data_IF_597920689715
#
_entry.id   IF_597920689715
#
_cell.length_a   1.000
_cell.length_b   1.000
_cell.length_c   1.000
_cell.angle_alpha   90.00
_cell.angle_beta   90.00
_cell.angle_gamma   90.00
#
_symmetry.space_group_name_H-M   'P 1'
#
loop_
_entity.id
_entity.type
_entity.pdbx_description
1 polymer ?
#
# COMPACT_ATOMS: atom_id res chain seq x y z
N UNK A 1 -62.79 -0.40 18.17
CA UNK A 1 -61.76 -0.58 19.59
C UNK A 1 -61.22 -2.22 19.17
N UNK A 2 -60.43 -2.70 18.07
CA UNK A 2 -59.44 -3.41 17.79
C UNK A 2 -58.84 -3.71 16.70
N UNK A 3 -58.75 -2.24 16.10
CA UNK A 3 -57.91 -2.30 15.23
C UNK A 3 -56.60 -0.89 15.31
N UNK A 4 -56.27 -0.64 15.96
CA UNK A 4 -55.34 0.32 17.27
C UNK A 4 -54.26 -0.10 17.64
N UNK A 5 -54.11 -1.30 17.96
CA UNK A 5 -53.24 -2.14 18.90
C UNK A 5 -52.04 -2.83 18.08
N UNK A 6 -52.24 -3.18 16.87
CA UNK A 6 -51.54 -3.80 15.88
C UNK A 6 -50.40 -3.06 15.22
N UNK A 7 -50.47 -1.90 15.09
CA UNK A 7 -49.15 -1.24 14.42
C UNK A 7 -48.65 -0.39 15.53
N UNK A 8 -47.93 -0.91 16.75
CA UNK A 8 -46.81 -0.52 17.17
C UNK A 8 -45.63 -1.28 17.69
N UNK A 9 -45.77 -2.40 16.98
CA UNK A 9 -44.77 -3.36 17.24
C UNK A 9 -44.07 -3.61 16.50
N UNK A 10 -44.05 -2.87 15.30
CA UNK A 10 -42.78 -3.06 13.97
C UNK A 10 -41.71 -2.11 13.80
N UNK A 11 -41.62 -0.85 15.16
CA UNK A 11 -40.31 0.13 14.53
C UNK A 11 -39.70 0.07 15.74
N UNK A 12 -39.13 -1.33 16.79
CA UNK A 12 -38.51 -1.44 17.79
C UNK A 12 -37.44 -2.25 17.60
N UNK A 13 -37.09 -2.64 16.34
CA UNK A 13 -35.74 -3.34 16.26
C UNK A 13 -34.72 -2.72 15.53
N UNK A 14 -34.23 -1.32 15.24
CA UNK A 14 -32.79 -0.92 15.69
C UNK A 14 -32.48 -1.57 16.87
N UNK A 15 -31.92 -2.44 16.70
CA UNK A 15 -30.74 -2.83 17.86
C UNK A 15 -29.86 -2.09 17.71
N UNK A 16 -29.56 -1.31 18.70
CA UNK A 16 -28.13 -0.68 19.37
C UNK A 16 -27.34 -1.80 19.75
N UNK A 17 -26.78 -2.09 19.14
CA UNK A 17 -25.46 -3.31 19.18
C UNK A 17 -25.30 -3.04 21.23
N UNK A 18 -25.47 -4.56 21.50
CA UNK A 18 -25.09 -4.54 22.90
C UNK A 18 -23.77 -4.21 23.09
N UNK A 19 -23.24 -3.52 23.97
CA UNK A 19 -21.30 -3.62 24.44
C UNK A 19 -20.49 -4.37 24.15
N UNK A 20 -21.17 -5.53 24.26
CA UNK A 20 -20.73 -6.94 23.62
C UNK A 20 -20.51 -7.59 22.30
N UNK A 21 -21.61 -7.18 21.90
CA UNK A 21 -21.48 -7.38 20.08
C UNK A 21 -20.74 -6.17 19.23
N UNK A 22 -19.90 -4.85 20.11
CA UNK A 22 -19.16 -4.14 19.63
C UNK A 22 -17.89 -4.14 20.16
N UNK A 23 -17.57 -4.83 21.09
CA UNK A 23 -16.21 -5.87 21.44
C UNK A 23 -15.90 -6.68 20.68
N UNK A 24 -16.93 -7.55 20.37
CA UNK A 24 -16.22 -8.57 19.50
C UNK A 24 -16.17 -8.00 18.31
N UNK A 25 -17.38 -7.37 17.52
CA UNK A 25 -17.10 -6.83 16.30
C UNK A 25 -15.25 -5.96 15.86
N UNK A 26 -15.16 -5.48 17.38
CA UNK A 26 -14.04 -4.94 17.45
C UNK A 26 -12.88 -5.62 17.31
N UNK A 27 -12.63 -6.45 18.21
CA UNK A 27 -11.45 -7.56 18.00
C UNK A 27 -11.63 -8.48 16.57
N UNK A 28 -12.78 -8.64 16.15
CA UNK A 28 -12.81 -9.40 14.73
C UNK A 28 -12.37 -8.82 13.72
N UNK A 29 -12.41 -7.73 13.55
CA UNK A 29 -11.73 -6.39 12.91
C UNK A 29 -10.71 -6.07 12.85
N UNK A 30 -10.02 -6.38 13.93
CA UNK A 30 -8.47 -6.55 14.63
C UNK A 30 -7.85 -8.13 13.96
N UNK A 31 -8.60 -8.88 13.96
CA UNK A 31 -8.18 -10.04 13.38
C UNK A 31 -8.01 -10.22 12.01
N UNK A 32 -9.23 -9.43 11.21
CA UNK A 32 -9.38 -9.30 9.88
C UNK A 32 -8.07 -8.54 9.70
N UNK A 33 -7.77 -7.33 10.23
CA UNK A 33 -6.49 -6.09 9.87
C UNK A 33 -5.39 -7.10 9.95
N UNK A 34 -4.80 -8.34 11.41
CA UNK A 34 -3.91 -8.96 11.17
C UNK A 34 -4.01 -9.97 9.90
N UNK A 35 -4.46 -10.56 9.68
CA UNK A 35 -4.94 -11.27 8.83
C UNK A 35 -4.71 -10.58 7.07
N UNK A 36 -5.46 -9.34 6.69
CA UNK A 36 -5.15 -8.51 5.18
C UNK A 36 -3.55 -8.71 5.56
N UNK A 37 -2.82 -7.95 6.18
CA UNK A 37 -1.30 -7.13 6.97
C UNK A 37 -0.88 -9.16 6.31
N UNK A 38 -0.64 -10.25 7.12
CA UNK A 38 0.04 -11.05 6.72
C UNK A 38 -0.69 -11.80 5.01
N UNK A 39 -1.59 -11.50 4.65
CA UNK A 39 -1.43 -11.82 2.81
C UNK A 39 -1.01 -10.80 2.63
N UNK A 40 -1.05 -9.74 2.69
CA UNK A 40 -0.16 -8.46 1.52
C UNK A 40 1.64 -8.69 1.79
N UNK A 41 1.98 -9.01 3.20
CA UNK A 41 3.14 -9.58 3.72
C UNK A 41 3.29 -11.05 2.78
N UNK A 42 2.58 -12.25 2.18
CA UNK A 42 2.58 -13.27 1.99
C UNK A 42 3.13 -12.94 0.35
N UNK A 43 2.07 -12.38 -0.19
CA UNK A 43 2.65 -11.47 -1.54
C UNK A 43 3.74 -11.35 -2.18
N UNK A 44 4.20 -10.12 -1.09
CA UNK A 44 5.20 -9.70 -1.56
C UNK A 44 6.67 -10.65 -0.78
N UNK A 45 6.79 -11.22 0.54
CA UNK A 45 7.43 -12.28 0.51
C UNK A 45 7.58 -13.22 -0.42
N UNK A 46 6.91 -13.71 -1.55
CA UNK A 46 6.87 -14.50 -2.49
C UNK A 46 7.73 -13.52 -3.56
N UNK A 47 7.51 -12.64 -3.55
CA UNK A 47 8.41 -12.10 -4.68
C UNK A 47 9.64 -11.15 -4.20
N UNK A 48 9.78 -11.25 -2.76
CA UNK A 48 10.67 -11.04 -2.31
C UNK A 48 11.80 -11.89 -1.95
N UNK A 49 11.17 -13.19 -1.85
CA UNK A 49 12.76 -14.73 -1.41
C UNK A 49 13.76 -14.54 -2.99
N UNK A 50 12.82 -14.43 -4.33
CA UNK A 50 13.29 -14.50 -5.46
C UNK A 50 14.20 -13.20 -5.93
N UNK A 51 13.97 -12.23 -5.09
CA UNK A 51 14.38 -10.79 -5.01
C UNK A 51 16.03 -11.10 -3.87
N UNK A 52 16.25 -11.72 -3.04
CA UNK A 52 17.20 -11.96 -2.50
C UNK A 52 18.11 -13.19 -2.97
N UNK A 53 17.65 -13.90 -3.57
CA UNK A 53 18.24 -14.74 -4.14
C UNK A 53 18.82 -14.45 -5.31
N UNK A 54 18.43 -13.33 -6.02
CA UNK A 54 19.05 -12.69 -7.43
C UNK A 54 20.05 -11.56 -6.36
N UNK A 55 20.11 -11.35 -5.35
CA UNK A 55 21.03 -10.28 -4.79
C UNK A 55 22.11 -10.83 -4.32
N UNK A 56 21.88 -11.95 -3.60
CA UNK A 56 22.75 -12.82 -3.37
C UNK A 56 23.75 -13.37 -4.55
N UNK A 57 23.42 -13.95 -5.96
CA UNK A 57 23.57 -13.94 -6.46
C UNK A 57 24.50 -13.16 -7.21
N UNK A 58 24.02 -12.14 -7.19
CA UNK A 58 24.54 -10.67 -7.75
C UNK A 58 26.05 -11.12 -6.79
N UNK A 59 25.95 -10.42 -5.69
CA UNK A 59 27.37 -11.07 -4.54
C UNK A 59 28.32 -11.48 -5.21
N UNK A 60 27.66 -12.85 -4.97
CA UNK A 60 28.61 -14.20 -5.12
C UNK A 60 29.21 -14.12 -6.66
N UNK A 61 28.40 -13.76 -7.72
CA UNK A 61 29.17 -13.54 -9.12
C UNK A 61 30.23 -12.21 -9.21
N UNK A 62 30.00 -11.85 -8.79
CA UNK A 62 31.01 -9.90 -8.32
C UNK A 62 31.88 -10.47 -7.52
N UNK A 63 31.94 -11.14 -6.41
CA UNK A 63 32.67 -11.76 -5.85
C UNK A 63 34.13 -12.65 -6.27
N UNK A 64 33.54 -13.72 -7.30
CA UNK A 64 33.98 -14.38 -7.91
C UNK A 64 34.90 -13.61 -9.07
N UNK A 65 34.54 -12.85 -9.70
CA UNK A 65 35.36 -12.21 -10.53
C UNK A 65 35.86 -11.36 -10.05
N UNK A 66 35.96 -10.76 -8.98
CA UNK A 66 36.78 -10.24 -8.15
C UNK A 66 38.29 -10.54 -7.47
N UNK A 67 37.68 -11.84 -7.34
CA UNK A 67 38.71 -12.80 -7.05
C UNK A 67 39.68 -13.44 -7.80
N UNK A 68 38.82 -13.76 -9.55
CA UNK A 68 40.04 -14.16 -10.31
C UNK A 68 40.76 -13.39 -11.39
N UNK A 69 39.83 -12.05 -10.68
CA UNK A 69 40.33 -10.85 -12.11
C UNK A 69 41.77 -10.15 -11.18
N UNK A 70 43.00 -9.73 -11.21
CA UNK A 70 44.11 -8.79 -10.42
C UNK A 70 44.09 -7.80 -10.87
N UNK A 71 43.37 -6.56 -11.92
CA UNK A 71 43.48 -5.61 -12.16
C UNK A 71 42.47 -4.66 -11.48
N UNK A 72 42.99 -3.54 -11.44
CA UNK A 72 41.81 -2.65 -10.11
C UNK A 72 40.86 -1.85 -10.24
N UNK A 73 40.91 -1.88 -12.31
CA UNK A 73 39.34 -1.75 -12.59
C UNK A 73 38.48 -2.61 -12.28
N UNK A 74 38.61 -4.24 -13.00
CA UNK A 74 37.66 -4.75 -12.58
C UNK A 74 37.74 -5.67 -11.15
N UNK A 75 38.20 -5.24 -10.47
CA UNK A 75 37.69 -5.39 -9.11
C UNK A 75 36.86 -3.93 -8.11
N UNK A 76 37.18 -3.10 -8.24
CA UNK A 76 36.83 -1.86 -8.13
C UNK A 76 35.31 -2.00 -8.62
N UNK A 77 34.76 -2.17 -10.34
CA UNK A 77 33.68 -2.59 -10.64
C UNK A 77 33.28 -3.52 -9.48
N UNK A 78 33.55 -4.67 -9.33
CA UNK A 78 33.17 -5.99 -8.88
C UNK A 78 32.29 -5.80 -7.66
N UNK A 79 33.33 -5.21 -6.68
CA UNK A 79 33.17 -4.41 -5.64
C UNK A 79 31.87 -3.12 -5.42
N UNK A 80 31.91 -1.83 -5.84
CA UNK A 80 30.50 -1.30 -6.00
C UNK A 80 29.20 -2.23 -6.59
N UNK A 81 29.31 -2.90 -7.26
CA UNK A 81 28.27 -4.36 -7.63
C UNK A 81 27.98 -4.73 -6.12
N UNK A 82 29.00 -5.26 -5.43
CA UNK A 82 28.21 -6.09 -4.51
C UNK A 82 27.78 -4.53 -3.27
N UNK A 83 28.20 -3.82 -3.29
CA UNK A 83 28.27 -2.81 -2.27
C UNK A 83 26.36 -2.33 -2.61
N UNK A 84 26.03 -1.99 -3.81
CA UNK A 84 25.08 -1.74 -4.49
C UNK A 84 24.32 -3.00 -4.18
N UNK A 85 24.62 -4.18 -4.31
CA UNK A 85 23.71 -4.97 -3.87
C UNK A 85 22.99 -5.51 -2.54
N UNK A 86 24.29 -5.40 -1.42
CA UNK A 86 24.25 -5.57 0.06
C UNK A 86 23.44 -4.09 -0.10
N UNK A 87 23.50 -2.69 -0.11
CA UNK A 87 22.76 -1.63 0.58
C UNK A 87 21.21 -2.23 -0.36
N UNK A 88 20.85 -2.49 -1.74
CA UNK A 88 19.27 -3.27 -1.77
C UNK A 88 18.95 -4.25 -0.84
N UNK A 89 19.75 -5.32 -0.35
CA UNK A 89 18.93 -5.93 0.15
C UNK A 89 18.92 -5.53 1.92
N UNK A 90 19.54 -4.81 2.12
CA UNK A 90 19.51 -3.87 3.47
C UNK A 90 18.41 -3.26 4.00
N UNK A 91 18.04 -2.79 2.28
CA UNK A 91 16.45 -2.09 2.19
C UNK A 91 15.48 -2.57 1.93
N UNK A 92 15.33 -3.78 1.43
CA UNK A 92 14.24 -4.62 1.82
C UNK A 92 13.83 -5.01 2.67
N UNK A 93 15.01 -5.61 3.42
CA UNK A 93 15.02 -6.10 4.69
C UNK A 93 14.16 -4.84 5.38
N UNK A 94 15.17 -4.20 5.52
CA UNK A 94 14.03 -2.65 6.57
C UNK A 94 12.88 -2.82 6.09
N UNK A 95 12.39 -2.40 4.85
CA UNK A 95 10.77 -2.21 4.04
C UNK A 95 10.40 -3.41 4.82
N UNK A 96 10.56 -4.66 4.71
CA UNK A 96 9.66 -6.19 5.23
C UNK A 96 9.59 -5.84 6.78
N UNK A 97 10.99 -5.79 7.30
CA UNK A 97 10.28 -5.55 8.77
C UNK A 97 9.73 -4.15 9.46
N UNK A 98 9.40 -3.64 8.85
CA UNK A 98 8.70 -2.00 9.16
C UNK A 98 7.56 -2.60 9.05
N UNK A 99 6.96 -3.35 8.00
CA UNK A 99 5.59 -3.97 7.85
C UNK A 99 5.28 -4.91 8.70
N UNK A 100 6.41 -5.84 9.44
CA UNK A 100 6.18 -7.09 10.27
C UNK A 100 6.39 -6.44 11.97
N UNK A 101 6.93 -5.50 12.34
CA UNK A 101 6.64 -5.00 13.44
C UNK A 101 5.27 -4.12 13.78
N UNK A 102 4.97 -4.63 14.59
CA UNK A 102 3.94 -4.18 15.63
C UNK A 102 4.20 -2.88 16.56
N UNK A 103 4.72 -1.60 15.58
CA UNK A 103 4.76 -0.09 16.41
C UNK A 103 3.23 -0.14 16.83
N UNK A 104 3.01 0.65 18.08
CA UNK A 104 2.00 0.84 18.87
C UNK A 104 0.98 1.61 17.99
N UNK A 105 -0.22 1.29 18.01
CA UNK A 105 -0.73 2.04 16.69
C UNK A 105 -1.32 4.00 17.07
N UNK A 106 0.10 4.26 17.04
CA UNK A 106 0.37 5.48 17.57
C UNK A 106 0.40 6.64 16.59
N UNK A 107 0.13 7.39 16.35
CA UNK A 107 0.00 8.54 15.58
C UNK A 107 1.35 9.53 15.59
N UNK A 108 2.36 9.72 15.37
CA UNK A 108 3.31 10.95 15.00
C UNK A 108 4.05 11.56 13.96
N UNK A 109 4.59 12.43 14.26
CA UNK A 109 5.30 13.05 13.27
C UNK A 109 5.81 12.45 12.35
N UNK A 110 5.97 12.34 11.11
CA UNK A 110 6.51 10.77 9.91
C UNK A 110 6.87 11.43 8.94
N UNK A 111 8.06 11.46 8.30
CA UNK A 111 8.57 12.01 7.13
C UNK A 111 7.95 10.50 6.17
N UNK A 112 6.88 11.20 5.53
CA UNK A 112 6.40 10.23 4.26
C UNK A 112 7.08 10.20 3.09
N UNK A 113 7.93 11.16 2.29
CA UNK A 113 9.12 10.57 1.40
C UNK A 113 9.52 9.58 1.81
N UNK A 114 10.49 9.39 2.93
CA UNK A 114 10.89 8.11 3.47
C UNK A 114 9.92 6.74 3.42
N UNK A 115 8.98 6.81 3.74
CA UNK A 115 7.49 5.76 3.64
C UNK A 115 7.14 5.48 2.07
N UNK A 116 7.49 6.41 1.29
CA UNK A 116 7.07 6.53 -0.11
C UNK A 116 8.26 5.58 -0.63
N UNK A 117 9.78 5.68 -0.10
CA UNK A 117 11.07 5.17 -1.24
C UNK A 117 11.29 3.82 -0.49
N UNK A 118 11.00 3.68 0.78
CA UNK A 118 10.58 2.15 1.25
C UNK A 118 9.65 0.86 0.42
N UNK A 119 8.37 1.64 0.26
CA UNK A 119 7.53 1.49 -0.43
C UNK A 119 7.90 0.78 -1.86
N UNK A 120 8.41 1.68 -2.49
CA UNK A 120 8.63 1.65 -4.24
C UNK A 120 9.60 0.80 -4.17
N UNK A 121 10.92 0.81 -3.42
CA UNK A 121 11.70 -0.38 -3.54
C UNK A 121 11.02 -1.91 -3.56
N UNK A 122 10.24 -2.00 -2.90
CA UNK A 122 9.62 -3.61 -2.74
C UNK A 122 8.61 -3.82 -3.97
N UNK A 123 8.10 -2.85 -4.68
CA UNK A 123 7.34 -2.64 -5.81
C UNK A 123 8.73 -2.31 -6.82
N UNK A 124 9.85 -2.23 -7.27
CA UNK A 124 10.81 -1.64 -8.07
C UNK A 124 10.45 -2.81 -9.38
N UNK A 125 10.87 -4.35 -8.82
CA UNK A 125 11.43 -5.71 -9.55
C UNK A 125 9.51 -5.73 -10.19
N UNK A 126 8.17 -5.68 -9.52
CA UNK A 126 7.37 -6.05 -10.29
C UNK A 126 6.96 -4.84 -11.57
N UNK A 127 7.10 -3.59 -11.04
CA UNK A 127 7.16 -2.60 -12.23
C UNK A 127 7.67 -3.00 -13.34
N UNK A 128 9.04 -3.39 -13.15
CA UNK A 128 10.33 -3.58 -14.42
C UNK A 128 9.73 -4.74 -14.65
N UNK A 129 9.04 -5.83 -14.31
CA UNK A 129 8.74 -6.97 -14.95
C UNK A 129 7.58 -6.71 -16.11
N UNK A 130 6.55 -5.78 -15.63
CA UNK A 130 5.31 -5.66 -16.52
C UNK A 130 5.92 -4.47 -17.25
N UNK A 131 7.17 -3.66 -17.63
CA UNK A 131 7.45 -2.59 -18.42
C UNK A 131 6.64 -1.46 -17.76
N UNK A 132 6.14 -1.38 -16.72
CA UNK A 132 5.31 -0.54 -16.23
C UNK A 132 6.64 1.26 -15.39
N UNK A 133 6.36 2.23 -16.43
CA UNK A 133 6.88 3.50 -15.67
C UNK A 133 6.38 3.93 -14.64
N UNK A 134 7.13 4.43 -13.67
CA UNK A 134 7.12 5.09 -12.05
C UNK A 134 7.78 6.83 -12.65
N UNK A 135 7.06 7.35 -13.00
CA UNK A 135 7.13 8.93 -12.32
C UNK A 135 7.28 9.45 -11.10
N UNK A 136 7.51 9.88 -10.77
CA UNK A 136 7.91 10.68 -9.17
C UNK A 136 7.96 11.90 -8.90
N UNK A 137 7.17 13.19 -8.58
CA UNK A 137 6.94 14.45 -7.62
C UNK A 137 6.70 14.74 -6.18
N UNK A 138 8.01 14.48 -5.66
CA UNK A 138 7.96 14.68 -4.52
C UNK A 138 8.72 16.30 -3.62
N UNK A 139 7.86 16.94 -3.82
CA UNK A 139 8.28 18.44 -2.81
C UNK A 139 8.52 18.11 -1.64
N UNK A 140 9.31 19.02 -0.70
CA UNK A 140 9.84 18.83 0.53
C UNK A 140 8.60 19.53 1.26
N UNK A 141 7.68 18.47 2.19
CA UNK A 141 6.83 19.05 2.90
C UNK A 141 7.50 18.65 4.45
N UNK A 142 6.31 19.31 5.22
CA UNK A 142 6.31 18.91 6.67
C UNK A 142 5.64 17.41 7.12
N UNK A 143 6.58 17.48 7.88
CA UNK A 143 5.98 15.93 8.63
C UNK A 143 4.56 15.95 8.66
N UNK A 144 3.74 14.63 8.53
CA UNK A 144 2.86 13.90 8.35
C UNK A 144 2.31 13.19 9.84
N UNK A 145 1.00 13.75 10.11
CA UNK A 145 0.35 13.12 11.48
C UNK A 145 0.19 11.71 11.09
N UNK A 146 0.98 10.74 11.16
CA UNK A 146 0.16 9.36 10.90
C UNK A 146 1.08 8.32 11.34
N UNK A 147 0.73 6.89 11.59
CA UNK A 147 0.86 5.99 11.84
C UNK A 147 1.74 5.53 10.10
N UNK A 148 3.07 5.57 10.85
CA UNK A 148 4.26 5.25 9.46
C UNK A 148 3.80 3.86 8.96
N UNK A 149 3.42 2.84 9.41
CA UNK A 149 3.48 0.92 8.64
C UNK A 149 2.06 0.90 8.40
N UNK A 150 1.04 1.79 9.07
CA UNK A 150 -0.50 1.63 8.42
C UNK A 150 -0.37 2.50 6.91
N UNK A 151 0.15 4.05 6.91
CA UNK A 151 0.37 4.39 5.60
C UNK A 151 1.38 3.64 4.54
N UNK A 152 2.32 3.15 5.22
CA UNK A 152 3.08 2.21 4.26
C UNK A 152 2.00 0.97 3.64
N UNK A 153 1.50 0.61 4.76
CA UNK A 153 0.30 -0.57 4.06
C UNK A 153 -0.63 0.17 3.11
N UNK A 154 -1.04 1.25 3.25
CA UNK A 154 -2.00 2.08 2.30
C UNK A 154 -1.14 1.75 0.87
N UNK A 155 0.06 2.42 0.99
CA UNK A 155 0.79 2.95 -0.47
C UNK A 155 0.59 1.48 -1.39
N UNK A 156 1.52 0.45 -0.40
CA UNK A 156 1.81 -0.99 -1.06
C UNK A 156 0.52 -1.51 -1.59
N UNK A 157 -0.61 -1.12 -1.35
CA UNK A 157 -2.05 -1.24 -1.29
C UNK A 157 -2.70 -0.91 -2.90
N UNK A 158 -2.77 0.71 -2.89
CA UNK A 158 -2.82 1.33 -3.76
C UNK A 158 -1.71 1.28 -4.91
N UNK A 159 -0.61 1.00 -4.75
CA UNK A 159 0.50 0.81 -5.79
C UNK A 159 0.34 -0.57 -6.39
N UNK A 160 0.23 -1.39 -5.99
CA UNK A 160 -0.14 -2.98 -6.22
C UNK A 160 -1.60 -3.15 -7.05
N UNK A 161 -2.59 -2.19 -6.79
CA UNK A 161 -3.82 -1.77 -6.99
C UNK A 161 -3.13 -1.53 -8.79
N UNK A 162 -2.59 -0.45 -8.54
CA UNK A 162 -2.36 0.55 -10.06
C UNK A 162 -1.85 -0.87 -11.06
N UNK A 163 -0.32 -1.03 -10.47
CA UNK A 163 0.01 -2.28 -11.45
C UNK A 163 -0.82 -3.25 -11.95
N UNK A 164 -1.71 -3.80 -11.08
CA UNK A 164 -2.66 -4.88 -11.78
C UNK A 164 -3.69 -3.85 -12.04
N UNK A 165 -4.00 -3.16 -12.55
CA UNK A 165 -4.95 -2.71 -13.62
C UNK A 165 -4.21 -2.03 -14.29
N UNK A 166 -2.62 -2.32 -15.19
CA UNK A 166 -2.02 -2.11 -16.21
C UNK A 166 -1.85 -3.42 -16.54
N UNK A 167 -1.79 -4.03 -17.89
CA UNK A 167 -1.64 -4.90 -18.38
C UNK A 167 0.08 -5.70 -18.36
N UNK A 168 0.41 -4.41 -19.18
CA UNK A 168 1.78 -4.38 -19.89
C UNK A 168 2.34 -3.00 -20.48
N UNK A 169 3.41 -2.55 -20.08
CA UNK A 169 3.66 -0.98 -20.06
C UNK A 169 2.38 -0.16 -19.70
N UNK A 170 3.24 1.27 -19.77
CA UNK A 170 2.10 2.06 -18.93
C UNK A 170 2.65 2.93 -17.50
N UNK A 171 1.85 3.89 -17.30
CA UNK A 171 2.61 4.61 -16.27
C UNK A 171 1.51 4.41 -15.00
N UNK A 172 3.15 4.58 -13.83
CA UNK A 172 2.21 5.22 -12.30
C UNK A 172 2.43 6.82 -12.23
N UNK A 173 1.84 7.37 -11.76
CA UNK A 173 2.56 8.53 -11.26
C UNK A 173 2.21 8.89 -10.13
N UNK A 174 3.19 9.25 -9.13
CA UNK A 174 3.17 9.09 -7.44
C UNK A 174 3.29 10.88 -7.22
N UNK A 175 2.54 11.61 -6.77
CA UNK A 175 2.99 12.81 -6.32
C UNK A 175 2.88 12.83 -4.86
N UNK A 176 3.62 13.85 -4.00
CA UNK A 176 3.55 14.13 -2.92
C UNK A 176 3.74 16.03 -2.89
N UNK A 177 2.82 16.18 -1.95
CA UNK A 177 2.72 17.67 -1.96
C UNK A 177 2.33 18.31 -0.54
N UNK A 178 2.24 19.92 -0.64
CA UNK A 178 1.73 20.11 0.56
C UNK A 178 0.82 20.56 0.63
N UNK A 179 -0.35 21.25 1.13
CA UNK A 179 -1.53 22.34 0.72
C UNK A 179 -1.48 23.07 2.23
N UNK A 180 -0.61 24.07 2.08
CA UNK A 180 -0.60 24.91 3.06
C UNK A 180 -1.85 25.91 3.59
N UNK A 181 -2.60 25.67 2.71
CA UNK A 181 -4.48 26.44 2.88
C UNK A 181 -4.77 25.28 3.98
N UNK A 182 -4.94 23.99 3.64
CA UNK A 182 -5.60 23.04 4.26
C UNK A 182 -4.69 22.79 5.55
N UNK A 183 -3.97 22.94 5.59
CA UNK A 183 -3.04 22.53 6.64
C UNK A 183 -2.70 20.57 6.60
N UNK A 184 -2.47 19.89 4.74
CA UNK A 184 -2.94 18.89 4.66
C UNK A 184 -1.68 18.51 4.11
N UNK A 185 -0.75 17.32 4.22
CA UNK A 185 -0.22 16.50 3.25
C UNK A 185 -0.62 15.87 1.79
N UNK A 186 -0.78 16.42 0.69
CA UNK A 186 -1.36 15.47 -0.25
C UNK A 186 -0.91 14.68 -1.16
N UNK A 187 -1.16 13.40 -1.03
CA UNK A 187 -0.63 11.96 -1.79
C UNK A 187 -1.52 11.78 -3.18
N UNK A 188 -1.11 12.11 -4.23
CA UNK A 188 -1.46 11.24 -5.47
C UNK A 188 -1.04 10.35 -5.82
N UNK A 189 -1.69 9.30 -6.19
CA UNK A 189 -1.08 7.90 -6.83
C UNK A 189 -2.33 7.69 -7.97
N UNK A 190 -1.70 7.98 -9.73
CA UNK A 190 -2.47 8.05 -10.33
C UNK A 190 -1.72 6.83 -11.60
N UNK A 191 -2.52 5.92 -12.25
CA UNK A 191 -2.19 4.62 -13.01
C UNK A 191 -2.50 4.99 -14.77
N UNK A 192 -2.60 4.72 -15.73
CA UNK A 192 -3.21 4.42 -17.09
C UNK A 192 -3.71 3.24 -17.09
N UNK A 193 -4.25 2.35 -16.40
CA UNK A 193 -4.49 1.25 -16.42
C UNK A 193 -5.89 1.59 -17.15
N UNK A 194 -6.91 -0.18 -17.39
CA UNK A 194 -8.11 -0.06 -17.83
C UNK A 194 -9.66 0.53 -16.81
N UNK A 195 -9.02 1.58 -15.62
CA UNK A 195 -10.05 2.48 -14.91
C UNK A 195 -11.17 1.66 -14.51
N UNK A 196 -12.25 2.19 -13.58
CA UNK A 196 -13.07 1.59 -13.27
C UNK A 196 -14.43 2.32 -13.62
N UNK A 197 -15.55 1.39 -13.50
CA UNK A 197 -16.73 2.36 -14.49
C UNK A 197 -17.97 3.27 -12.87
N UNK A 198 -18.41 4.11 -13.69
CA UNK A 198 -18.85 5.13 -12.74
C UNK A 198 -19.88 4.38 -11.49
N UNK A 199 -20.42 3.26 -11.98
CA UNK A 199 -21.37 2.43 -11.57
C UNK A 199 -20.78 1.50 -10.82
N UNK A 200 -19.72 1.49 -10.54
CA UNK A 200 -18.83 0.58 -9.74
C UNK A 200 -17.82 1.32 -8.40
N UNK A 201 -17.75 2.54 -8.37
CA UNK A 201 -17.24 3.31 -8.13
C UNK A 201 -17.76 3.59 -6.31
N UNK A 202 -19.12 3.60 -6.28
CA UNK A 202 -19.23 3.62 -4.63
C UNK A 202 -18.87 2.25 -3.95
N UNK A 203 -19.13 1.26 -5.03
CA UNK A 203 -18.96 -0.20 -3.91
C UNK A 203 -17.26 -0.66 -4.34
N UNK A 204 -16.24 0.15 -4.32
CA UNK A 204 -15.24 -0.49 -4.10
C UNK A 204 -14.53 -0.26 -3.23
N UNK A 205 -14.89 0.26 -2.04
CA UNK A 205 -14.68 0.40 -0.77
C UNK A 205 -15.31 -0.55 0.06
N UNK A 206 -16.48 -0.90 -0.61
CA UNK A 206 -17.44 -2.13 0.56
C UNK A 206 -16.70 -3.39 0.86
N UNK A 207 -16.42 -3.70 1.70
CA UNK A 207 -15.50 -5.17 2.31
C UNK A 207 -15.73 -5.52 1.49
N UNK A 208 -15.21 -6.41 0.84
CA UNK A 208 -15.21 -7.98 0.27
C UNK A 208 -15.45 -7.48 -1.42
N UNK A 209 -15.79 -6.53 -1.73
CA UNK A 209 -16.12 -6.01 -3.08
C UNK A 209 -14.70 -6.15 -4.32
N UNK A 210 -14.81 -7.25 -5.24
CA UNK A 210 -13.59 -7.37 -6.02
C UNK A 210 -14.01 -7.60 -7.30
N UNK A 211 -13.70 -7.08 -8.42
CA UNK A 211 -14.08 -7.27 -9.90
C UNK A 211 -12.94 -8.24 -10.64
N UNK A 212 -12.02 -9.17 -9.84
CA UNK A 212 -11.32 -10.21 -9.67
C UNK A 212 -11.43 -11.19 -9.23
N UNK A 213 -11.83 -11.98 -10.42
CA UNK A 213 -12.16 -13.75 -10.37
C UNK A 213 -11.30 -14.15 -8.97
N UNK A 214 -12.30 -15.30 -8.47
CA UNK A 214 -11.06 -15.34 -7.00
C UNK A 214 -9.87 -16.00 -7.49
N UNK A 215 -9.11 -16.49 -6.67
CA UNK A 215 -7.41 -16.90 -6.50
C UNK A 215 -7.13 -17.39 -7.64
N UNK A 216 -6.49 -17.05 -9.00
CA UNK A 216 -5.89 -17.79 -10.01
C UNK A 216 -4.88 -18.94 -9.20
N UNK A 217 -4.38 -19.95 -10.15
CA UNK A 217 -3.36 -21.27 -9.98
C UNK A 217 -2.20 -20.50 -9.34
N UNK A 218 -2.41 -19.43 -9.24
CA UNK A 218 -0.87 -18.63 -8.25
C UNK A 218 -1.43 -18.24 -6.83
N UNK A 219 -2.77 -18.82 -6.43
CA UNK A 219 -3.51 -17.57 -5.19
C UNK A 219 -3.21 -16.21 -5.50
N UNK A 220 -2.97 -15.63 -6.26
CA UNK A 220 -3.53 -14.27 -6.78
C UNK A 220 -4.76 -13.76 -7.17
N UNK A 221 -5.86 -14.06 -6.31
CA UNK A 221 -6.77 -13.33 -5.87
C UNK A 221 -7.58 -12.04 -5.58
N UNK A 222 -8.29 -11.09 -5.72
CA UNK A 222 -8.68 -9.83 -4.90
C UNK A 222 -9.04 -10.35 -4.02
N UNK A 223 -9.04 -9.89 -2.79
CA UNK A 223 -9.60 -10.53 -0.98
C UNK A 223 -10.96 -9.40 -1.23
N UNK A 224 -11.10 -8.42 -2.07
CA UNK A 224 -11.76 -7.30 -2.02
C UNK A 224 -11.65 -6.13 -0.64
N UNK A 225 -10.67 -6.70 0.22
CA UNK A 225 -10.37 -5.76 1.66
C UNK A 225 -9.29 -4.76 1.40
N UNK A 226 -8.85 -4.64 0.41
CA UNK A 226 -7.19 -3.87 0.29
C UNK A 226 -8.09 -2.36 0.37
N UNK A 227 -9.04 -2.05 -0.50
CA UNK A 227 -9.43 -0.49 -0.65
C UNK A 227 -10.32 -0.05 0.61
N UNK A 228 -11.03 -1.11 1.14
CA UNK A 228 -11.73 -0.76 2.21
C UNK A 228 -10.83 -0.72 3.15
N UNK A 229 -9.82 -1.55 3.43
CA UNK A 229 -8.63 -0.80 4.76
C UNK A 229 -8.17 0.43 4.64
N UNK A 230 -7.98 0.47 3.17
CA UNK A 230 -7.09 2.04 3.17
C UNK A 230 -8.27 2.87 3.65
N UNK A 231 -9.46 2.97 3.09
CA UNK A 231 -10.09 4.07 3.80
C UNK A 231 -10.24 4.28 5.21
N UNK A 232 -10.49 2.89 5.80
CA UNK A 232 -10.75 3.20 7.08
C UNK A 232 -9.59 3.40 7.85
N UNK A 233 -7.92 3.29 7.09
CA UNK A 233 -6.77 3.57 7.92
C UNK A 233 -6.71 5.25 7.79
N UNK A 234 -6.93 5.62 6.57
CA UNK A 234 -7.23 7.05 6.33
C UNK A 234 -8.27 7.80 6.93
N UNK A 235 -9.67 7.39 7.18
CA UNK A 235 -10.28 8.00 8.49
C UNK A 235 -9.82 8.08 9.26
N UNK A 236 -9.08 6.98 10.24
CA UNK A 236 -8.22 6.89 11.45
C UNK A 236 -7.58 8.04 11.55
N UNK A 237 -6.62 8.23 10.26
CA UNK A 237 -5.24 9.33 10.55
C UNK A 237 -6.05 10.91 10.50
N UNK A 238 -7.58 11.25 10.36
CA UNK A 238 -8.06 12.24 10.30
C UNK A 238 -8.16 12.77 8.82
N UNK A 239 -7.97 11.90 7.91
CA UNK A 239 -7.65 12.55 6.60
C UNK A 239 -8.90 11.96 5.79
N UNK A 240 -8.60 12.37 4.24
CA UNK A 240 -9.80 11.82 3.52
C UNK A 240 -9.17 11.32 2.23
N UNK A 241 -9.84 10.52 1.68
CA UNK A 241 -9.03 9.83 0.29
C UNK A 241 -10.70 10.22 -0.93
N UNK A 242 -10.07 10.43 -1.88
CA UNK A 242 -10.75 11.07 -3.23
C UNK A 242 -10.51 9.29 -4.13
N UNK A 243 -11.11 9.44 -5.46
CA UNK A 243 -10.93 8.31 -6.02
C UNK A 243 -11.76 9.06 -7.68
N UNK A 244 -10.84 9.03 -8.61
CA UNK A 244 -11.40 9.59 -9.81
C UNK A 244 -10.78 8.39 -10.86
N UNK A 245 -11.95 8.07 -11.90
CA UNK A 245 -11.42 6.97 -12.79
C UNK A 245 -12.30 7.14 -13.90
N UNK A 246 -11.76 6.94 -15.12
CA UNK A 246 -12.18 6.33 -15.94
C UNK A 246 -11.75 5.27 -16.98
N UNK A 247 -12.97 4.41 -17.38
CA UNK A 247 -12.54 3.39 -18.47
C UNK A 247 -11.58 3.42 -19.22
N UNK A 248 -10.59 3.07 -19.91
CA UNK A 248 -9.60 3.24 -20.87
C UNK A 248 -8.20 4.20 -20.29
N UNK A 249 -9.07 5.13 -19.60
CA UNK A 249 -7.95 6.25 -19.33
C UNK A 249 -6.99 5.87 -18.02
N UNK A 250 -7.79 4.81 -17.06
CA UNK A 250 -6.72 5.00 -15.53
C UNK A 250 -7.46 5.26 -14.14
N UNK A 251 -6.74 5.09 -13.39
CA UNK A 251 -7.55 5.35 -12.02
C UNK A 251 -6.44 6.26 -11.08
N UNK A 252 -7.31 7.42 -10.49
CA UNK A 252 -6.41 8.16 -9.55
C UNK A 252 -6.95 8.03 -8.01
N UNK A 253 -6.11 8.30 -6.95
CA UNK A 253 -6.38 8.34 -5.75
C UNK A 253 -6.01 9.11 -4.70
N UNK A 254 -6.21 9.85 -4.24
CA UNK A 254 -5.74 11.52 -3.51
C UNK A 254 -5.78 11.44 -2.00
N UNK A 255 -4.98 11.09 -1.60
CA UNK A 255 -5.29 10.70 -0.36
C UNK A 255 -4.34 12.40 0.44
N UNK A 256 -5.40 12.51 1.54
CA UNK A 256 -5.02 14.13 2.22
C UNK A 256 -4.64 13.51 3.48
N UNK A 257 -3.86 13.91 4.66
CA UNK A 257 -3.71 13.42 5.78
C UNK A 257 -3.09 14.77 6.72
N UNK A 258 -3.21 14.56 7.90
CA UNK A 258 -2.89 16.09 8.75
C UNK A 258 -1.43 16.77 8.51
N UNK A 259 -0.64 17.83 8.78
CA UNK A 259 0.40 17.82 8.80
C UNK A 259 0.91 18.18 10.47
N UNK A 260 2.23 17.74 10.55
CA UNK A 260 2.37 18.12 12.17
C UNK A 260 2.14 19.80 11.87
N UNK A 261 1.86 20.23 13.20
CA UNK A 261 2.00 21.43 13.44
C UNK A 261 3.72 22.02 13.85
N UNK A 262 4.14 22.86 12.76
CA UNK A 262 5.87 23.40 13.17
C UNK A 262 5.62 23.61 14.76
N UNK A 263 6.73 23.25 15.32
CA UNK A 263 7.11 23.46 16.96
C UNK A 263 7.31 24.81 16.62
#
# INVERSE_FOLDING_TARGET
DTAEEADTAEEADTAEATPELQQQITILQQQLFQAQKMTALGELVGTTTHEFNNILMTVLNYAQIGMRHRDDETRDKAFEKILAASQRAAKITNAVLGMARNRSDVIEPTDLSRIIDDALVLLERELSKYRINLETTIDEIPDTLCNGNQIQQVLLNLLTNARQAIDMGGTIWLKLQHDATEQMTVLTIRDSGCGIPQDQLPQILDPFYSTKAGPDESGKGGTGLGLSSCHKIIANHEGRMKIESAVGVGTQFTILLPTAKAA
#
